data_IF_257475029018
#
_entry.id   IF_257475029018
#
_cell.length_a   1.000
_cell.length_b   1.000
_cell.length_c   1.000
_cell.angle_alpha   90.00
_cell.angle_beta   90.00
_cell.angle_gamma   90.00
#
_symmetry.space_group_name_H-M   'P 1'
#
loop_
_entity.id
_entity.type
_entity.pdbx_description
1 polymer ?
#
# COMPACT_ATOMS: atom_id res chain seq x y z
N UNK A 1 9.14 14.37 -13.74
CA UNK A 1 7.78 14.46 -13.17
C UNK A 1 6.41 13.62 -13.90
N UNK A 2 7.07 12.75 -14.52
CA UNK A 2 6.16 11.20 -14.80
C UNK A 2 6.54 10.04 -13.85
N UNK A 3 6.72 10.42 -12.75
CA UNK A 3 6.55 8.71 -12.05
C UNK A 3 5.23 8.94 -11.26
N UNK A 4 4.52 9.11 -11.37
CA UNK A 4 3.52 9.60 -10.81
C UNK A 4 2.43 9.12 -11.84
N UNK A 5 2.83 8.21 -12.72
CA UNK A 5 1.84 7.74 -13.52
C UNK A 5 2.04 6.47 -14.57
N UNK A 6 2.54 5.57 -13.28
CA UNK A 6 2.09 4.09 -13.82
C UNK A 6 0.70 3.52 -12.80
N UNK A 7 -0.19 4.56 -12.50
CA UNK A 7 -0.98 4.15 -11.53
C UNK A 7 -2.47 3.75 -11.91
N UNK A 8 -2.42 4.39 -13.45
CA UNK A 8 -3.77 4.12 -14.43
C UNK A 8 -4.24 2.66 -15.10
N UNK A 9 -3.82 1.37 -14.90
CA UNK A 9 -4.04 0.83 -15.65
C UNK A 9 -4.84 -0.87 -14.58
N UNK A 10 -5.41 -0.20 -14.03
CA UNK A 10 -6.52 -0.82 -12.47
C UNK A 10 -8.20 -0.91 -12.77
N UNK A 11 -8.85 -0.87 -13.87
CA UNK A 11 -9.82 -1.02 -14.19
C UNK A 11 -10.11 -2.55 -13.94
N UNK A 12 -11.18 -2.33 -13.49
CA UNK A 12 -11.77 -4.01 -12.97
C UNK A 12 -11.33 -4.97 -11.99
N UNK A 13 -10.14 -5.34 -11.62
CA UNK A 13 -9.88 -6.18 -10.15
C UNK A 13 -10.00 -5.72 -9.23
N UNK A 14 -9.54 -4.90 -8.68
CA UNK A 14 -9.19 -4.20 -7.41
C UNK A 14 -10.42 -3.62 -6.96
N UNK A 15 -11.69 -3.07 -7.48
CA UNK A 15 -12.41 -2.20 -7.08
C UNK A 15 -13.24 -2.52 -5.37
N UNK A 16 -12.99 -4.15 -5.28
CA UNK A 16 -14.08 -4.35 -4.50
C UNK A 16 -14.03 -5.71 -3.14
N UNK A 17 -12.53 -5.80 -2.77
CA UNK A 17 -12.28 -6.36 -1.38
C UNK A 17 -11.18 -5.45 -0.08
N UNK A 18 -11.75 -4.93 0.88
CA UNK A 18 -11.03 -4.86 1.38
C UNK A 18 -9.82 -6.10 1.74
N UNK A 19 -8.93 -6.13 1.97
CA UNK A 19 -7.83 -7.55 1.98
C UNK A 19 -6.45 -6.82 2.73
N UNK A 20 -5.77 -8.11 3.12
CA UNK A 20 -4.46 -8.09 3.38
C UNK A 20 -3.55 -7.81 2.47
N UNK A 21 -2.91 -6.88 2.24
CA UNK A 21 -1.68 -6.92 1.24
C UNK A 21 -0.28 -6.32 1.86
N UNK A 22 0.72 -6.42 0.95
CA UNK A 22 2.47 -6.51 1.76
C UNK A 22 2.84 -5.05 1.48
N UNK A 23 3.20 -3.95 2.13
CA UNK A 23 3.88 -3.15 2.37
C UNK A 23 5.59 -3.23 1.96
N UNK A 24 6.47 -2.69 1.44
CA UNK A 24 7.16 -3.42 1.11
C UNK A 24 8.02 -1.88 1.24
N UNK A 25 8.73 -1.59 2.17
CA UNK A 25 9.41 -0.72 3.26
C UNK A 25 11.13 -0.13 3.15
N UNK A 26 11.25 0.70 2.43
CA UNK A 26 12.65 0.91 1.63
C UNK A 26 13.34 1.95 2.18
N UNK A 27 14.44 1.75 3.39
CA UNK A 27 14.79 2.59 3.95
C UNK A 27 15.80 3.56 3.13
N UNK A 28 15.67 5.19 2.94
CA UNK A 28 16.25 5.96 2.15
C UNK A 28 17.03 5.75 0.54
N UNK A 29 16.42 4.97 0.33
CA UNK A 29 16.20 4.44 -1.35
C UNK A 29 16.49 6.24 -1.96
N UNK A 30 17.48 5.98 -3.08
CA UNK A 30 17.24 6.78 -4.03
C UNK A 30 16.05 7.16 -5.04
N UNK A 31 15.90 8.17 -5.67
CA UNK A 31 14.97 8.06 -7.09
C UNK A 31 15.33 7.08 -7.83
N UNK A 32 16.16 6.71 -8.34
CA UNK A 32 16.76 5.82 -9.54
C UNK A 32 16.53 4.15 -8.65
N UNK A 33 16.94 4.25 -7.48
CA UNK A 33 16.44 2.96 -7.18
C UNK A 33 14.98 2.65 -6.84
N UNK A 34 14.43 3.30 -6.66
CA UNK A 34 12.78 3.39 -6.71
C UNK A 34 12.11 3.73 -8.08
N UNK A 35 12.50 3.69 -8.82
CA UNK A 35 12.35 3.54 -10.73
C UNK A 35 13.09 2.71 -10.97
N UNK A 36 13.82 1.70 -10.44
CA UNK A 36 14.27 0.52 -10.77
C UNK A 36 13.49 -0.66 -10.39
N UNK A 37 13.15 -0.03 -8.82
CA UNK A 37 12.62 -1.13 -8.43
C UNK A 37 11.11 -0.99 -9.18
N UNK A 38 10.02 -0.18 -9.39
CA UNK A 38 8.95 -0.11 -9.57
C UNK A 38 8.90 -0.81 -11.16
N UNK A 39 9.77 -0.53 -11.86
CA UNK A 39 9.65 -1.42 -13.34
C UNK A 39 10.19 -2.94 -12.91
N UNK A 40 11.25 -2.94 -12.07
CA UNK A 40 11.64 -4.55 -12.38
C UNK A 40 10.81 -5.88 -11.76
N UNK A 41 10.01 -4.68 -10.67
CA UNK A 41 8.68 -5.91 -10.06
C UNK A 41 7.47 -5.66 -11.06
N UNK A 42 7.02 -4.81 -11.99
CA UNK A 42 6.10 -4.69 -13.26
C UNK A 42 6.97 -6.09 -14.70
N UNK A 43 8.03 -6.42 -14.50
CA UNK A 43 8.55 -6.63 -15.64
C UNK A 43 8.25 -8.26 -15.20
N UNK A 44 7.91 -8.60 -14.11
CA UNK A 44 8.08 -9.92 -13.15
C UNK A 44 6.37 -10.03 -13.26
N UNK A 45 5.59 -9.17 -13.34
CA UNK A 45 3.91 -9.35 -13.55
C UNK A 45 3.80 -8.85 -12.40
N UNK A 46 4.79 -8.20 -11.22
CA UNK A 46 4.01 -7.61 -9.86
C UNK A 46 3.58 -6.29 -9.92
N UNK A 47 2.36 -6.86 -9.39
CA UNK A 47 1.65 -5.07 -10.06
C UNK A 47 1.49 -4.28 -8.25
N UNK A 48 2.27 -3.20 -8.27
CA UNK A 48 2.49 -2.31 -7.52
C UNK A 48 0.68 -1.49 -7.33
N UNK A 49 0.13 -1.43 -5.94
CA UNK A 49 -1.38 -0.72 -5.71
C UNK A 49 -0.97 0.71 -5.19
N UNK A 50 -0.31 1.08 -4.57
CA UNK A 50 0.08 2.52 -3.84
C UNK A 50 1.47 2.31 -3.69
N UNK A 51 2.08 4.07 -3.21
CA UNK A 51 3.43 4.58 -3.18
C UNK A 51 3.10 5.78 -2.87
N UNK A 52 2.79 5.48 -1.00
CA UNK A 52 2.75 6.45 -0.24
C UNK A 52 3.75 7.37 -0.14
N UNK A 53 4.08 8.69 -0.78
CA UNK A 53 5.34 9.69 -0.26
C UNK A 53 5.63 9.67 1.44
N UNK A 54 7.00 9.45 1.93
CA UNK A 54 6.99 9.94 2.72
C UNK A 54 7.92 10.96 2.98
N UNK A 55 7.54 12.05 2.93
CA UNK A 55 8.44 13.85 3.22
C UNK A 55 9.65 13.44 4.14
N UNK A 56 10.91 13.90 3.68
CA UNK A 56 12.22 14.31 4.46
C UNK A 56 12.92 12.41 4.78
N UNK A 57 13.83 12.05 4.32
CA UNK A 57 14.39 11.32 4.09
C UNK A 57 14.03 10.01 2.85
N UNK A 58 14.00 9.97 1.42
CA UNK A 58 13.20 9.36 0.63
C UNK A 58 13.09 7.95 1.12
N UNK A 59 12.03 7.80 2.26
CA UNK A 59 11.79 6.11 2.15
C UNK A 59 10.72 5.88 1.26
N UNK A 60 10.87 4.59 0.89
CA UNK A 60 9.44 4.10 -0.51
C UNK A 60 9.29 3.20 0.10
N UNK A 61 7.80 3.24 0.44
CA UNK A 61 6.31 2.46 0.65
C UNK A 61 6.19 1.64 -0.09
N UNK A 62 6.26 0.12 -1.05
CA UNK A 62 5.46 -0.27 -1.82
C UNK A 62 4.74 -1.11 -1.59
N UNK A 63 3.58 -1.01 -2.28
CA UNK A 63 2.32 -2.23 -1.83
C UNK A 63 1.98 -3.06 -2.81
N UNK A 64 2.03 -4.78 -2.33
CA UNK A 64 1.97 -5.01 -3.23
C UNK A 64 0.78 -6.43 -3.03
N UNK A 65 0.26 -7.59 -3.71
CA UNK A 65 -0.63 -8.55 -3.47
C UNK A 65 0.29 -9.68 -2.21
N UNK A 66 -0.43 -9.75 -1.76
CA UNK A 66 0.59 -11.06 -0.44
C UNK A 66 1.12 -12.40 -1.39
N UNK A 67 0.43 -12.76 -2.77
CA UNK A 67 0.93 -13.31 -3.57
C UNK A 67 2.44 -13.38 -3.98
N UNK A 68 2.30 -11.82 -4.22
CA UNK A 68 3.91 -11.12 -5.31
C UNK A 68 4.91 -10.99 -4.29
N UNK A 69 4.90 -11.38 -2.87
CA UNK A 69 5.79 -11.77 -1.77
C UNK A 69 7.57 -11.98 -2.57
N UNK A 70 7.10 -13.20 -2.59
CA UNK A 70 8.29 -14.15 -3.09
C UNK A 70 8.92 -13.60 -4.70
N UNK A 71 7.89 -13.44 -5.45
CA UNK A 71 8.74 -12.60 -6.43
C UNK A 71 9.26 -11.26 -6.43
N UNK A 72 9.15 -10.57 -5.76
CA UNK A 72 9.46 -9.31 -5.54
C UNK A 72 10.47 -8.92 -4.30
N UNK A 73 10.29 -9.89 -3.04
CA UNK A 73 11.82 -10.54 -2.60
C UNK A 73 13.21 -10.90 -3.25
N UNK A 74 12.60 -11.97 -4.51
CA UNK A 74 13.99 -12.32 -5.70
C UNK A 74 14.51 -10.95 -6.26
N UNK A 75 12.99 -10.53 -6.28
CA UNK A 75 14.19 -9.15 -7.35
C UNK A 75 14.82 -8.36 -6.75
N UNK A 76 13.78 -7.84 -5.72
CA UNK A 76 14.93 -6.93 -4.44
C UNK A 76 16.49 -7.40 -4.24
N UNK A 77 16.32 -8.56 -3.97
CA UNK A 77 17.67 -9.51 -3.58
C UNK A 77 18.64 -9.29 -4.61
N UNK A 78 17.94 -9.71 -6.11
CA UNK A 78 18.46 -9.50 -7.33
C UNK A 78 19.38 -7.49 -7.49
N UNK A 79 18.50 -7.06 -7.38
CA UNK A 79 19.27 -5.49 -7.18
C UNK A 79 19.94 -5.15 -6.07
N UNK A 80 20.24 -5.89 -5.06
CA UNK A 80 21.32 -5.47 -3.61
C UNK A 80 20.31 -4.91 -3.35
N UNK A 81 18.74 -4.77 -2.74
CA UNK A 81 18.16 -3.61 -2.38
C UNK A 81 17.87 -4.46 -1.09
N UNK A 82 17.13 -3.87 -0.21
CA UNK A 82 16.34 -4.51 0.74
C UNK A 82 14.82 -3.90 1.42
N UNK A 83 14.08 -4.36 1.63
CA UNK A 83 12.75 -4.00 1.91
C UNK A 83 12.31 -4.79 3.29
N UNK A 84 11.95 -4.08 4.59
CA UNK A 84 11.30 -4.25 5.55
C UNK A 84 9.53 -4.80 4.57
N UNK A 85 9.39 -5.94 4.99
CA UNK A 85 7.68 -6.77 4.74
C UNK A 85 7.15 -5.96 6.31
N UNK A 86 6.08 -5.27 5.65
CA UNK A 86 4.93 -5.41 6.96
C UNK A 86 3.39 -5.39 6.39
N UNK A 87 2.38 -6.59 6.50
CA UNK A 87 1.48 -6.85 6.63
C UNK A 87 0.57 -5.91 6.94
N UNK A 88 -0.59 -5.13 6.10
CA UNK A 88 -1.11 -4.19 6.01
C UNK A 88 -2.76 -4.33 6.03
N UNK A 89 -3.70 -3.52 6.46
CA UNK A 89 -4.93 -3.64 5.72
C UNK A 89 -5.35 -2.68 4.43
N UNK A 90 -5.85 -2.98 2.81
CA UNK A 90 -5.61 -1.93 2.12
C UNK A 90 -7.48 -2.16 1.99
N UNK A 91 -8.43 -1.05 2.02
CA UNK A 91 -9.32 -0.85 1.79
C UNK A 91 -9.27 0.81 0.60
N UNK A 92 -10.89 0.31 0.14
CA UNK A 92 -11.25 1.58 -0.68
C UNK A 92 -12.41 2.60 -0.02
N UNK A 93 -12.70 3.35 0.01
CA UNK A 93 -13.39 4.37 0.91
C UNK A 93 -14.24 5.73 -0.55
N UNK A 94 -15.32 6.12 -0.10
CA UNK A 94 -15.78 7.40 -0.94
C UNK A 94 -14.58 8.26 -0.29
N UNK A 95 -14.62 9.17 -1.78
CA UNK A 95 -13.27 10.18 -1.29
C UNK A 95 -14.10 11.73 -1.08
N UNK A 96 -14.90 11.72 0.29
CA UNK A 96 -15.47 12.37 0.64
C UNK A 96 -14.95 12.30 2.55
N UNK A 97 -15.53 13.72 2.99
CA UNK A 97 -15.11 13.97 4.69
C UNK A 97 -15.44 12.90 5.27
N UNK A 98 -14.76 12.83 6.45
CA UNK A 98 -15.38 11.81 7.35
C UNK A 98 -15.38 10.45 7.11
N UNK A 99 -15.01 9.60 6.02
CA UNK A 99 -15.22 7.94 5.45
C UNK A 99 -14.11 7.67 6.30
N UNK A 100 -12.78 8.24 6.33
CA UNK A 100 -11.70 7.82 7.05
C UNK A 100 -11.94 7.94 8.38
N UNK A 101 -12.78 8.82 9.20
CA UNK A 101 -13.30 8.59 10.21
C UNK A 101 -14.30 7.34 10.72
N UNK A 102 -14.99 7.12 10.10
CA UNK A 102 -15.98 6.50 10.26
C UNK A 102 -15.17 4.86 10.37
N UNK A 103 -14.39 4.52 9.43
CA UNK A 103 -13.43 3.31 8.99
C UNK A 103 -12.40 3.36 9.97
N UNK A 104 -11.63 4.60 10.65
CA UNK A 104 -10.92 4.46 11.82
C UNK A 104 -11.03 4.49 12.82
N UNK A 105 -13.03 4.55 13.13
CA UNK A 105 -13.77 4.63 14.18
C UNK A 105 -14.55 3.32 14.34
N UNK A 106 -14.16 2.49 13.49
CA UNK A 106 -14.54 1.12 13.51
C UNK A 106 -13.70 -0.28 14.23
N UNK A 107 -12.74 0.12 13.54
CA UNK A 107 -11.02 -0.31 14.44
C UNK A 107 -10.90 0.10 15.18
N UNK A 108 -11.22 1.37 16.09
CA UNK A 108 -11.14 1.84 17.84
C UNK A 108 -11.96 1.07 18.32
N UNK A 109 -12.71 1.26 17.83
CA UNK A 109 -14.33 0.42 18.78
C UNK A 109 -14.30 -0.91 19.43
N UNK A 110 -13.45 -1.44 18.27
CA UNK A 110 -13.34 -2.80 18.12
C UNK A 110 -11.86 -3.19 19.34
N UNK A 111 -11.22 -2.62 20.62
CA UNK A 111 -10.20 -1.98 21.12
C UNK A 111 -8.90 -2.24 20.25
N UNK A 112 -9.06 -2.13 18.74
CA UNK A 112 -7.89 -2.46 17.76
C UNK A 112 -6.56 -1.12 18.24
N UNK A 113 -5.28 -0.92 18.01
CA UNK A 113 -4.82 0.44 18.04
C UNK A 113 -4.38 0.29 16.57
N UNK A 114 -5.06 2.06 16.25
CA UNK A 114 -4.08 2.03 15.05
C UNK A 114 -2.66 2.36 14.66
N UNK A 115 -1.85 1.99 14.03
CA UNK A 115 -0.40 2.41 14.50
C UNK A 115 -0.18 3.23 13.28
N UNK A 116 -0.49 3.31 11.97
CA UNK A 116 -0.77 4.29 11.12
C UNK A 116 -1.76 3.81 10.17
N UNK A 117 -1.41 5.10 9.48
CA UNK A 117 -2.27 4.91 8.00
C UNK A 117 -1.85 5.87 7.07
N UNK A 118 -1.95 5.46 5.92
CA UNK A 118 -2.12 6.26 4.41
C UNK A 118 -2.98 6.57 3.80
N UNK A 119 -3.11 7.15 2.72
CA UNK A 119 -4.37 7.44 2.44
C UNK A 119 -3.86 8.23 0.69
N UNK A 120 -4.74 7.87 -0.27
CA UNK A 120 -4.41 8.25 -1.51
C UNK A 120 -6.01 8.67 -1.79
N UNK A 121 -6.08 10.33 -2.43
CA UNK A 121 -7.50 10.02 -3.10
C UNK A 121 -7.40 9.75 -4.95
N UNK A 122 -8.31 8.56 -5.09
CA UNK A 122 -7.48 7.93 -6.63
C UNK A 122 -8.19 8.65 -7.41
N UNK A 123 -9.66 8.98 -7.25
CA UNK A 123 -10.84 9.50 -7.97
C UNK A 123 -11.07 10.38 -7.19
N UNK A 124 -12.35 11.58 -8.11
CA UNK A 124 -12.82 11.95 -6.96
C UNK A 124 -13.86 11.12 -6.27
N UNK A 125 -14.12 10.37 -6.74
CA UNK A 125 -15.30 9.72 -5.70
C UNK A 125 -14.79 8.55 -5.15
N UNK A 126 -13.22 7.94 -5.02
CA UNK A 126 -12.68 6.85 -4.41
C UNK A 126 -11.31 6.99 -4.31
N UNK A 127 -10.81 6.56 -2.43
CA UNK A 127 -9.46 6.79 -1.75
C UNK A 127 -9.32 5.32 -1.75
N UNK A 128 -8.06 5.42 -1.86
CA UNK A 128 -7.30 3.87 -0.72
C UNK A 128 -7.03 4.12 0.45
N UNK A 129 -7.04 3.59 1.29
CA UNK A 129 -6.38 3.55 2.21
C UNK A 129 -5.75 2.36 2.86
N UNK A 130 -4.57 2.44 3.07
CA UNK A 130 -3.83 1.51 4.15
C UNK A 130 -4.06 1.78 5.60
N UNK A 131 -4.60 0.73 6.15
CA UNK A 131 -3.63 0.45 7.68
C UNK A 131 -3.26 -0.29 8.32
N UNK A 132 -2.06 0.27 8.99
CA UNK A 132 -0.87 -0.31 9.88
C UNK A 132 -1.55 -0.33 11.00
N UNK A 133 -2.35 -1.42 12.07
CA UNK A 133 -2.60 -1.60 13.22
C UNK A 133 -2.18 -2.85 13.85
N UNK A 134 -2.45 -2.85 15.04
CA UNK A 134 -2.01 -3.75 15.87
C UNK A 134 -2.37 -5.09 15.87
N UNK A 135 -3.43 -5.21 14.75
CA UNK A 135 -4.17 -7.10 14.58
C UNK A 135 -4.87 -6.60 12.89
N UNK A 136 -4.10 -6.71 11.87
CA UNK A 136 -4.39 -6.38 10.78
C UNK A 136 -5.84 -7.26 10.26
N UNK A 137 -6.06 -8.72 10.79
CA UNK A 137 -7.14 -8.87 10.28
C UNK A 137 -8.28 -9.24 10.98
N UNK A 138 -7.93 -8.78 12.54
CA UNK A 138 -9.31 -8.36 13.41
C UNK A 138 -9.37 -6.74 12.79
N UNK A 139 -8.88 -6.43 12.16
CA UNK A 139 -9.48 -4.86 11.89
C UNK A 139 -9.51 -5.29 9.77
N UNK A 140 -9.63 -5.85 9.51
CA UNK A 140 -9.76 -6.09 8.45
C UNK A 140 -11.91 -6.92 8.48
N UNK A 141 -11.76 -7.93 9.54
CA UNK A 141 -12.90 -8.07 10.13
C UNK A 141 -14.20 -7.08 10.74
N UNK A 142 -13.42 -5.88 11.08
CA UNK A 142 -14.08 -4.82 11.72
C UNK A 142 -14.52 -3.77 10.46
N UNK A 143 -13.58 -4.04 9.75
CA UNK A 143 -14.20 -3.04 8.45
C UNK A 143 -14.90 -4.01 7.31
N UNK A 144 -15.27 -4.96 7.62
CA UNK A 144 -16.13 -5.75 6.46
C UNK A 144 -18.37 -5.10 7.22
#
# INVERSE_FOLDING_TARGET
MDFYISLLHLEGEYMDANRLVVELFLEKPNFKEVSTVAKALEAEGVKTILMPPEDREINTHLVIEKLDVPKARKKLKELGLKAVEKEVVLITLANKPGTMAEAAGRISSNGINLVYAFSVAMTPTLSYVLFGTADNEAALKALK
#
